data_IF_207182039183
#
_entry.id   IF_207182039183
#
_cell.length_a   1.000
_cell.length_b   1.000
_cell.length_c   1.000
_cell.angle_alpha   90.00
_cell.angle_beta   90.00
_cell.angle_gamma   90.00
#
_symmetry.space_group_name_H-M   'P 1'
#
loop_
_entity.id
_entity.type
_entity.pdbx_description
1 polymer ?
#
# COMPACT_ATOMS: atom_id res chain seq x y z
N UNK A 1 16.21 -26.93 -7.91
CA UNK A 1 15.95 -25.59 -8.59
C UNK A 1 14.61 -25.23 -8.53
N UNK A 2 14.28 -24.27 -7.29
CA UNK A 2 13.44 -23.62 -6.61
C UNK A 2 12.11 -23.46 -7.60
N UNK A 3 10.96 -23.41 -6.87
CA UNK A 3 10.04 -23.02 -8.02
C UNK A 3 9.32 -21.80 -7.95
N UNK A 4 9.56 -21.32 -9.32
CA UNK A 4 8.98 -20.30 -10.02
C UNK A 4 7.43 -20.03 -9.83
N UNK A 5 6.67 -19.58 -9.33
CA UNK A 5 4.99 -19.59 -9.18
C UNK A 5 4.56 -19.59 -7.93
N UNK A 6 5.09 -18.96 -6.82
CA UNK A 6 4.20 -18.71 -5.79
C UNK A 6 3.25 -17.37 -6.24
N UNK A 7 2.31 -17.79 -7.15
CA UNK A 7 0.78 -16.77 -7.42
C UNK A 7 0.85 -16.09 -5.89
N UNK A 8 1.38 -14.62 -5.64
CA UNK A 8 0.80 -14.28 -4.40
C UNK A 8 -0.49 -13.69 -4.09
N UNK A 9 -1.12 -14.82 -3.61
CA UNK A 9 -2.49 -15.03 -3.08
C UNK A 9 -2.20 -14.20 -2.27
N UNK A 10 -2.89 -13.11 -2.19
CA UNK A 10 -3.03 -11.90 -1.32
C UNK A 10 -5.19 -12.02 -1.10
N UNK A 11 -5.90 -12.95 -0.33
CA UNK A 11 -7.16 -13.02 -0.23
C UNK A 11 -7.51 -11.33 -0.06
N UNK A 12 -8.86 -11.01 -0.28
CA UNK A 12 -9.11 -9.65 -0.30
C UNK A 12 -9.31 -9.77 1.49
N UNK A 13 -9.68 -10.84 2.21
CA UNK A 13 -9.54 -10.22 3.56
C UNK A 13 -8.31 -10.02 4.42
N UNK A 14 -7.15 -11.04 3.87
CA UNK A 14 -5.71 -10.12 4.40
C UNK A 14 -5.24 -8.76 3.73
N UNK A 15 -6.02 -8.49 2.49
CA UNK A 15 -5.20 -6.95 2.17
C UNK A 15 -6.02 -6.18 2.56
N UNK A 16 -7.09 -6.35 3.58
CA UNK A 16 -8.08 -5.60 4.00
C UNK A 16 -7.55 -5.08 5.66
N UNK A 17 -6.94 -6.40 6.13
CA UNK A 17 -6.26 -6.73 7.21
C UNK A 17 -4.91 -5.51 7.17
N UNK A 18 -4.09 -5.91 5.75
CA UNK A 18 -3.16 -5.22 5.88
C UNK A 18 -3.32 -3.75 5.64
N UNK A 19 -4.58 -3.47 4.86
CA UNK A 19 -4.86 -2.04 4.81
C UNK A 19 -5.14 -1.20 5.83
N UNK A 20 -6.18 -1.63 6.96
CA UNK A 20 -6.34 -1.44 7.66
C UNK A 20 -5.45 -1.14 9.02
N UNK A 21 -4.30 -2.01 9.59
CA UNK A 21 -3.13 -1.49 10.21
C UNK A 21 -2.18 -0.72 9.24
N UNK A 22 -1.96 -0.52 7.91
CA UNK A 22 -1.00 0.10 6.98
C UNK A 22 -2.07 1.72 7.33
N UNK A 23 -3.40 1.77 7.12
CA UNK A 23 -3.93 2.64 7.22
C UNK A 23 -4.03 3.85 8.23
N UNK A 24 -3.82 3.24 9.47
CA UNK A 24 -3.25 3.73 11.10
C UNK A 24 -2.08 4.84 10.71
N UNK A 25 -2.81 6.05 11.28
CA UNK A 25 -1.94 7.23 10.78
C UNK A 25 -0.31 7.27 11.38
N UNK A 26 -0.56 6.58 12.83
CA UNK A 26 0.60 5.73 13.29
C UNK A 26 1.73 5.49 12.60
N UNK A 27 1.31 4.55 11.92
CA UNK A 27 2.12 3.50 10.80
C UNK A 27 2.72 4.52 10.04
N UNK A 28 1.79 5.15 9.16
CA UNK A 28 2.05 6.09 7.95
C UNK A 28 3.23 7.39 8.55
N UNK A 29 2.61 8.29 9.63
CA UNK A 29 3.99 8.66 10.56
C UNK A 29 5.10 8.25 10.44
N UNK A 30 5.65 7.50 11.40
CA UNK A 30 6.49 6.48 11.47
C UNK A 30 7.30 6.14 10.29
N UNK A 31 6.51 5.92 8.84
CA UNK A 31 6.97 5.49 7.83
C UNK A 31 7.94 6.76 7.33
N UNK A 32 7.50 7.98 7.41
CA UNK A 32 7.89 9.11 6.62
C UNK A 32 9.25 9.68 7.14
N UNK A 33 9.28 9.29 8.68
CA UNK A 33 10.40 10.26 9.24
C UNK A 33 11.57 9.54 9.53
N UNK A 34 11.50 8.19 9.09
CA UNK A 34 13.00 7.10 9.58
C UNK A 34 13.18 6.34 9.01
N UNK A 35 14.63 5.56 8.68
CA UNK A 35 15.70 4.81 8.59
C UNK A 35 15.33 3.61 8.98
N UNK A 36 14.33 3.17 9.93
CA UNK A 36 14.22 2.38 10.82
C UNK A 36 13.09 1.57 10.81
N UNK A 37 12.40 1.70 9.40
CA UNK A 37 11.28 0.45 8.73
C UNK A 37 11.02 -0.76 9.84
N UNK A 38 12.46 -1.15 9.64
CA UNK A 38 12.09 -2.33 9.81
C UNK A 38 11.30 -3.37 10.77
N UNK A 39 11.27 -2.36 12.49
CA UNK A 39 10.38 -2.33 13.41
C UNK A 39 8.67 -2.00 12.82
N UNK A 40 8.86 -1.18 12.02
CA UNK A 40 7.05 -1.09 11.29
C UNK A 40 6.78 -2.45 11.25
N UNK A 41 7.45 -2.41 9.95
CA UNK A 41 7.10 -4.21 9.13
C UNK A 41 6.86 -5.45 10.16
N UNK A 42 8.13 -5.65 10.65
CA UNK A 42 7.84 -5.95 12.05
C UNK A 42 6.02 -6.66 12.65
N UNK A 43 5.84 -4.67 13.22
CA UNK A 43 4.66 -4.71 13.90
C UNK A 43 3.21 -5.18 13.24
N UNK A 44 3.50 -4.96 11.49
CA UNK A 44 2.31 -4.86 10.67
C UNK A 44 2.30 -6.60 10.53
N UNK A 45 3.67 -7.23 10.09
CA UNK A 45 3.68 -8.94 10.34
C UNK A 45 2.93 -9.54 11.61
N UNK A 46 3.03 -8.85 13.01
CA UNK A 46 2.60 -9.44 14.24
C UNK A 46 1.11 -9.39 14.10
N UNK A 47 0.69 -7.77 13.69
CA UNK A 47 -0.88 -7.86 13.99
C UNK A 47 -1.54 -8.67 12.70
N UNK A 48 -1.11 -8.62 11.59
CA UNK A 48 -1.36 -9.54 10.74
C UNK A 48 -1.82 -11.21 11.25
N UNK A 49 -0.46 -11.79 11.80
CA UNK A 49 -0.55 -13.46 12.51
C UNK A 49 -1.51 -13.07 13.62
N UNK A 50 -1.81 -12.18 14.41
CA UNK A 50 -2.95 -11.75 15.49
C UNK A 50 -4.33 -12.13 14.77
N UNK A 51 -4.42 -11.79 13.34
CA UNK A 51 -5.37 -11.89 12.47
C UNK A 51 -5.54 -13.80 11.95
N UNK A 52 -4.38 -14.05 12.34
CA UNK A 52 -3.81 -15.57 11.57
C UNK A 52 -3.79 -15.48 10.00
N UNK A 53 -3.42 -14.32 9.86
CA UNK A 53 -2.14 -14.68 8.42
C UNK A 53 -0.81 -14.03 8.51
N UNK A 54 -0.25 -15.39 8.51
CA UNK A 54 1.29 -15.55 8.58
C UNK A 54 1.60 -14.60 7.23
N UNK A 55 2.13 -13.91 7.28
CA UNK A 55 2.87 -13.22 6.30
C UNK A 55 4.39 -12.45 6.49
N UNK A 56 5.47 -13.22 5.66
CA UNK A 56 6.80 -12.45 5.87
C UNK A 56 6.85 -11.14 5.39
N UNK A 57 7.67 -9.97 6.52
CA UNK A 57 7.87 -9.04 5.88
C UNK A 57 8.21 -8.30 4.78
N UNK A 58 9.14 -9.18 4.16
CA UNK A 58 9.36 -9.40 2.48
C UNK A 58 8.33 -9.65 1.46
N UNK A 59 7.32 -9.94 2.48
CA UNK A 59 5.66 -10.33 1.40
C UNK A 59 5.29 -8.73 1.40
N UNK A 60 4.68 -8.49 2.78
CA UNK A 60 4.22 -6.91 3.40
C UNK A 60 4.58 -5.80 2.71
N UNK A 61 6.56 -6.08 2.50
CA UNK A 61 6.80 -4.71 2.03
C UNK A 61 6.62 -4.54 0.50
N UNK A 62 6.65 -5.98 -0.74
CA UNK A 62 6.17 -6.13 -1.70
C UNK A 62 5.03 -5.63 -2.38
N UNK A 63 3.64 -6.50 -1.24
CA UNK A 63 2.39 -5.70 -1.90
C UNK A 63 1.78 -4.48 -1.27
N UNK A 64 2.92 -3.88 -0.50
CA UNK A 64 2.94 -2.40 0.34
C UNK A 64 3.37 -1.35 -0.71
N UNK A 65 4.30 -1.72 -1.69
CA UNK A 65 4.85 -1.29 -2.93
C UNK A 65 3.85 -1.19 -3.94
N UNK A 66 3.49 -2.76 -3.94
CA UNK A 66 2.15 -2.10 -5.80
C UNK A 66 1.31 -1.94 -4.81
N UNK A 67 0.19 -2.02 -3.59
CA UNK A 67 -0.74 -0.85 -3.29
C UNK A 67 -0.42 0.14 -3.46
N UNK A 68 0.88 0.87 -2.98
CA UNK A 68 1.39 2.46 -3.25
C UNK A 68 0.97 3.07 -4.36
N UNK A 69 1.67 1.95 -5.64
CA UNK A 69 1.97 2.43 -7.03
C UNK A 69 0.30 2.11 -7.99
N UNK A 70 -0.51 0.72 -7.34
CA UNK A 70 -1.74 1.02 -7.76
C UNK A 70 -2.62 2.22 -7.25
N UNK A 71 -2.31 2.32 -5.86
CA UNK A 71 -3.43 3.62 -5.29
C UNK A 71 -3.09 5.67 -6.18
N UNK A 72 -1.38 5.24 -6.69
CA UNK A 72 -1.45 6.49 -7.27
C UNK A 72 -1.52 6.67 -8.17
N UNK A 73 -2.02 5.38 -9.30
CA UNK A 73 -2.01 5.57 -10.79
C UNK A 73 -3.52 5.66 -10.24
N UNK A 74 -4.19 4.80 -9.83
CA UNK A 74 -6.01 5.56 -9.31
C UNK A 74 -6.27 6.20 -8.85
N UNK A 75 -5.67 6.93 -8.65
CA UNK A 75 -5.45 8.52 -8.06
C UNK A 75 -5.08 9.81 -8.95
N UNK A 76 -4.23 9.29 -10.02
CA UNK A 76 -4.05 9.57 -11.28
C UNK A 76 -4.47 9.78 -12.14
N UNK A 77 -5.49 8.76 -12.69
CA UNK A 77 -6.40 8.55 -13.17
C UNK A 77 -7.67 9.13 -13.19
N UNK A 78 -7.97 8.96 -11.62
CA UNK A 78 -9.06 9.28 -11.18
C UNK A 78 -9.14 11.10 -11.03
N UNK A 79 -7.87 11.46 -10.41
CA UNK A 79 -7.63 13.14 -10.30
C UNK A 79 -7.49 13.99 -11.38
N UNK A 80 -8.12 13.89 -12.47
CA UNK A 80 -7.67 14.51 -13.62
C UNK A 80 -7.51 15.99 -13.08
N UNK A 81 -6.73 16.94 -13.80
CA UNK A 81 -6.37 18.05 -12.99
C UNK A 81 -7.78 19.09 -13.04
N UNK A 82 -8.34 19.36 -11.71
CA UNK A 82 -8.88 20.32 -11.96
C UNK A 82 -8.55 21.35 -12.37
N UNK A 83 -9.11 21.82 -13.68
CA UNK A 83 -9.33 22.54 -14.84
C UNK A 83 -10.03 24.17 -14.32
N UNK A 84 -9.71 24.81 -14.94
CA UNK A 84 -10.22 25.29 -15.85
C UNK A 84 -10.32 25.44 -17.55
N UNK A 85 -10.87 25.70 -18.27
CA UNK A 85 -10.81 26.04 -19.68
C UNK A 85 -10.90 27.43 -19.65
N UNK A 86 -10.04 27.95 -19.52
CA UNK A 86 -10.09 29.74 -19.85
C UNK A 86 -10.89 29.67 -21.16
N UNK A 87 -12.57 29.76 -21.66
CA UNK A 87 -12.70 30.13 -22.75
C UNK A 87 -12.41 31.67 -23.31
N UNK A 88 -11.11 31.75 -23.88
CA UNK A 88 -11.04 32.77 -24.24
C UNK A 88 -11.63 33.43 -25.87
N UNK A 89 -12.72 33.44 -25.82
CA UNK A 89 -13.39 34.23 -27.00
C UNK A 89 -12.86 35.52 -26.99
N UNK A 90 -12.32 35.58 -27.95
CA UNK A 90 -11.85 37.04 -28.14
C UNK A 90 -12.13 37.56 -29.84
N UNK A 91 -13.17 38.29 -30.67
CA UNK A 91 -14.01 38.56 -31.84
C UNK A 91 -12.72 38.55 -32.70
#
# INVERSE_FOLDING_TARGET
>A
MEGNGERNVWGDGEVHVLLDIWGDKAILDKMDGTSRNSQIYKTIAKRMEDCGFTRTVNQIKYKMKNLKKEYRKYVDHNNGPLTPPVGSNTH
#
